data_IF_860551898299
#
_entry.id   IF_860551898299
#
_cell.length_a   1.000
_cell.length_b   1.000
_cell.length_c   1.000
_cell.angle_alpha   90.00
_cell.angle_beta   90.00
_cell.angle_gamma   90.00
#
_symmetry.space_group_name_H-M   'P 1'
#
loop_
_entity.id
_entity.type
_entity.pdbx_description
1 polymer ?
#
# COMPACT_ATOMS: atom_id res chain seq x y z
N UNK A 1 -18.85 0.05 22.61
CA UNK A 1 -17.77 0.34 21.71
C UNK A 1 -17.81 -0.78 20.61
N UNK A 2 -17.94 0.21 19.58
CA UNK A 2 -17.56 -0.49 18.26
C UNK A 2 -17.16 -1.16 18.18
N UNK A 3 -16.96 -2.32 17.34
CA UNK A 3 -16.69 -3.39 17.02
C UNK A 3 -15.46 -2.80 16.06
N UNK A 4 -14.09 -2.51 15.87
CA UNK A 4 -12.92 -2.10 15.03
C UNK A 4 -13.33 -3.88 14.02
N UNK A 5 -13.94 -3.89 12.75
CA UNK A 5 -14.15 -4.62 12.26
C UNK A 5 -13.08 -4.71 10.92
N UNK A 6 -12.62 -2.96 10.85
CA UNK A 6 -11.39 -3.27 9.52
C UNK A 6 -11.81 -2.66 9.03
N UNK A 7 -13.40 -2.09 8.61
CA UNK A 7 -13.83 -1.66 7.24
C UNK A 7 -13.39 -0.21 7.16
N UNK A 8 -13.41 0.40 8.20
CA UNK A 8 -12.71 1.64 8.16
C UNK A 8 -11.28 2.24 7.40
N UNK A 9 -10.53 1.20 7.62
CA UNK A 9 -9.32 1.16 7.39
C UNK A 9 -9.21 0.92 5.79
N UNK A 10 -10.10 -0.30 5.44
CA UNK A 10 -10.72 -0.84 4.14
C UNK A 10 -11.05 0.57 3.16
N UNK A 11 -12.02 1.27 3.54
CA UNK A 11 -12.50 2.41 3.52
C UNK A 11 -11.72 3.66 3.03
N UNK A 12 -10.64 3.89 4.42
CA UNK A 12 -9.53 4.75 4.07
C UNK A 12 -8.93 4.86 2.64
N UNK A 13 -7.91 3.22 2.73
CA UNK A 13 -7.43 2.68 1.35
C UNK A 13 -8.24 3.03 -0.08
N UNK A 14 -9.32 2.52 -0.26
CA UNK A 14 -10.23 2.95 -1.18
C UNK A 14 -10.02 4.01 -1.39
N UNK A 15 -11.04 5.01 -0.49
CA UNK A 15 -10.87 6.72 -1.00
C UNK A 15 -9.53 7.12 -1.39
N UNK A 16 -8.28 6.80 -0.62
CA UNK A 16 -6.74 7.31 -1.43
C UNK A 16 -6.28 6.73 -2.80
N UNK A 17 -7.18 5.12 -2.84
CA UNK A 17 -6.50 5.15 -4.26
C UNK A 17 -7.45 5.67 -5.60
N UNK A 18 -8.68 5.40 -5.07
CA UNK A 18 -9.81 6.49 -6.05
C UNK A 18 -9.08 7.80 -6.28
N UNK A 19 -8.97 8.81 -5.07
CA UNK A 19 -8.74 10.10 -4.98
C UNK A 19 -7.45 9.78 -6.10
N UNK A 20 -6.17 9.21 -6.24
CA UNK A 20 -5.35 8.98 -6.97
C UNK A 20 -5.37 9.13 -8.32
N UNK A 21 -6.62 8.30 -8.75
CA UNK A 21 -7.09 7.84 -10.43
C UNK A 21 -7.61 8.74 -10.69
N UNK A 22 -8.83 9.75 -9.92
CA UNK A 22 -9.59 10.72 -10.54
C UNK A 22 -8.62 12.13 -10.30
N UNK A 23 -7.40 12.47 -9.74
CA UNK A 23 -6.72 13.67 -9.74
C UNK A 23 -5.41 13.37 -10.83
N UNK A 24 -5.45 12.08 -11.39
CA UNK A 24 -4.19 11.53 -12.47
C UNK A 24 -2.84 11.53 -11.56
N UNK A 25 -2.96 11.05 -10.41
CA UNK A 25 -1.11 10.93 -9.58
C UNK A 25 -0.77 9.93 -10.06
N UNK A 26 -1.49 8.87 -10.28
CA UNK A 26 -1.23 8.05 -10.73
C UNK A 26 -0.34 7.79 -11.98
N UNK A 27 1.08 7.22 -12.28
CA UNK A 27 2.25 7.22 -13.40
C UNK A 27 1.38 6.29 -14.19
N UNK A 28 -0.03 5.53 -14.24
CA UNK A 28 -0.32 5.04 -15.49
C UNK A 28 -2.00 6.21 -16.01
N UNK A 29 -2.24 5.54 -17.10
CA UNK A 29 -3.82 6.24 -17.81
C UNK A 29 -5.10 5.75 -16.76
N UNK A 30 -5.75 6.83 -16.25
CA UNK A 30 -6.38 6.46 -15.42
C UNK A 30 -7.42 5.40 -16.27
N UNK A 31 -7.81 5.32 -17.44
CA UNK A 31 -8.64 5.02 -18.17
C UNK A 31 -8.13 3.05 -18.28
N UNK A 32 -7.09 3.09 -17.76
CA UNK A 32 -5.92 1.88 -17.99
C UNK A 32 -6.17 0.96 -16.52
N UNK A 33 -6.85 1.60 -15.57
CA UNK A 33 -6.81 0.90 -14.54
C UNK A 33 -8.43 0.80 -13.62
N UNK A 34 -8.48 -0.30 -12.55
CA UNK A 34 -9.53 -0.44 -12.09
C UNK A 34 -9.35 -0.39 -10.75
N UNK A 35 -9.89 -0.06 -9.76
CA UNK A 35 -10.33 -0.19 -8.59
C UNK A 35 -11.26 -1.25 -8.04
N UNK A 36 -10.87 -2.18 -7.45
CA UNK A 36 -12.05 -3.12 -7.20
C UNK A 36 -12.01 -3.44 -5.63
N UNK A 37 -12.74 -3.23 -4.71
CA UNK A 37 -13.03 -4.25 -3.03
C UNK A 37 -13.25 -5.95 -3.44
N UNK A 38 -12.76 -6.11 -2.68
CA UNK A 38 -12.82 -8.09 -2.31
C UNK A 38 -13.27 -8.50 -3.31
N UNK A 39 -12.53 -8.21 -4.47
CA UNK A 39 -12.20 -9.03 -5.56
C UNK A 39 -11.65 -10.40 -5.04
N UNK A 40 -12.06 -11.29 -6.47
CA UNK A 40 -11.72 -12.85 -6.43
C UNK A 40 -11.22 -13.18 -7.63
N UNK A 41 -10.26 -13.49 -7.10
CA UNK A 41 -9.42 -14.35 -8.51
C UNK A 41 -9.13 -15.87 -8.17
N UNK A 42 -8.90 -16.66 -9.29
CA UNK A 42 -8.22 -18.02 -9.37
C UNK A 42 -7.00 -18.22 -9.18
N UNK A 43 -6.89 -18.98 -8.12
CA UNK A 43 -5.59 -19.68 -8.37
C UNK A 43 -5.42 -20.85 -8.44
N UNK A 44 -4.39 -20.85 -9.57
CA UNK A 44 -4.47 -22.57 -10.01
C UNK A 44 -3.31 -23.28 -9.09
N UNK A 45 -2.74 -23.13 -8.03
CA UNK A 45 -2.26 -23.50 -7.15
C UNK A 45 -3.57 -24.28 -6.20
N UNK A 46 -4.15 -23.43 -5.76
CA UNK A 46 -5.00 -23.79 -4.71
C UNK A 46 -6.36 -24.38 -5.33
N UNK A 47 -6.41 -24.53 -6.77
CA UNK A 47 -7.97 -24.86 -7.52
C UNK A 47 -9.62 -24.14 -6.81
N UNK A 48 -9.44 -22.92 -6.06
CA UNK A 48 -9.93 -22.38 -5.84
C UNK A 48 -9.60 -20.69 -5.74
N UNK A 49 -11.26 -19.67 -5.56
CA UNK A 49 -10.87 -18.81 -5.81
C UNK A 49 -10.18 -17.71 -4.35
N UNK A 50 -9.57 -17.05 -4.54
CA UNK A 50 -8.88 -16.27 -3.39
C UNK A 50 -9.60 -14.86 -3.76
N UNK A 51 -9.56 -14.54 -2.02
CA UNK A 51 -10.14 -13.35 -1.72
C UNK A 51 -9.27 -12.15 -1.29
N UNK A 52 -9.75 -10.81 -2.15
CA UNK A 52 -8.38 -9.64 -1.41
C UNK A 52 -9.27 -8.28 -1.55
N UNK A 53 -8.89 -7.67 0.17
CA UNK A 53 -9.50 -7.06 0.64
C UNK A 53 -9.74 -5.71 -0.42
N UNK A 54 -8.97 -4.84 -1.12
CA UNK A 54 -8.48 -3.76 -1.63
C UNK A 54 -7.65 -3.95 -2.76
N UNK A 55 -7.68 -3.70 -4.51
CA UNK A 55 -7.29 -4.17 -5.53
C UNK A 55 -7.34 -2.62 -6.65
N UNK A 56 -6.06 -2.81 -6.99
CA UNK A 56 -5.63 -1.67 -8.57
C UNK A 56 -5.72 -2.91 -9.30
N UNK A 57 -6.15 -2.98 -10.81
CA UNK A 57 -6.25 -3.77 -11.49
C UNK A 57 -5.96 -2.97 -12.45
N UNK A 58 -5.05 -3.24 -13.30
CA UNK A 58 -3.62 -2.67 -14.57
C UNK A 58 -4.11 -3.21 -15.84
N UNK A 59 -4.54 -2.32 -16.40
CA UNK A 59 -4.41 -3.26 -18.19
C UNK A 59 -3.61 -2.40 -19.18
N UNK A 60 -3.36 -2.99 -20.28
CA UNK A 60 -2.64 -2.75 -21.56
C UNK A 60 -4.28 -2.25 -22.18
N UNK A 61 -3.77 -1.33 -23.47
CA UNK A 61 -4.90 -0.87 -24.09
C UNK A 61 -5.36 -1.72 -25.01
N UNK A 62 -4.31 -2.78 -25.29
CA UNK A 62 -4.95 -3.59 -26.26
C UNK A 62 -5.86 -4.85 -25.77
N UNK A 63 -6.09 -4.53 -24.19
CA UNK A 63 -7.27 -5.57 -23.46
C UNK A 63 -8.00 -5.05 -23.04
N UNK A 64 -7.91 -3.51 -22.35
CA UNK A 64 -8.85 -3.11 -21.65
C UNK A 64 -10.08 -2.81 -22.40
N UNK A 65 -11.25 -3.46 -22.13
CA UNK A 65 -12.82 -2.77 -22.60
C UNK A 65 -13.12 -4.41 -23.27
N UNK A 66 -12.31 -5.15 -23.68
CA UNK A 66 -12.74 -6.77 -24.20
C UNK A 66 -13.37 -7.79 -22.99
N UNK A 67 -14.50 -8.34 -23.59
CA UNK A 67 -15.31 -9.54 -22.72
C UNK A 67 -13.74 -10.76 -22.19
N UNK A 68 -13.85 -10.76 -21.07
CA UNK A 68 -13.08 -11.81 -20.30
C UNK A 68 -11.84 -11.18 -20.27
N UNK A 69 -11.49 -9.79 -20.68
CA UNK A 69 -10.47 -8.93 -20.36
C UNK A 69 -9.60 -9.58 -18.68
N UNK A 70 -8.47 -9.87 -18.37
CA UNK A 70 -7.42 -10.39 -17.93
C UNK A 70 -6.44 -9.02 -17.04
N UNK A 71 -6.78 -8.39 -15.73
CA UNK A 71 -5.49 -7.38 -15.98
C UNK A 71 -3.98 -7.96 -16.20
N UNK A 72 -3.36 -7.28 -16.55
CA UNK A 72 -1.42 -7.32 -16.77
C UNK A 72 -0.97 -7.32 -15.45
N UNK A 73 -1.01 -6.76 -14.75
CA UNK A 73 -0.75 -6.23 -13.53
C UNK A 73 -1.53 -5.86 -12.01
N UNK A 74 -1.90 -6.64 -11.05
CA UNK A 74 -2.19 -6.40 -10.05
C UNK A 74 -1.81 -6.11 -9.01
N UNK A 75 -2.49 -4.63 -8.06
CA UNK A 75 -1.55 -4.26 -6.60
C UNK A 75 -2.97 -4.50 -5.67
N UNK A 76 -2.77 -5.20 -4.75
CA UNK A 76 -3.41 -5.54 -3.79
C UNK A 76 -3.17 -4.66 -2.03
N UNK A 77 -4.13 -4.30 -1.62
CA UNK A 77 -3.97 -3.65 -0.03
C UNK A 77 -4.43 -4.95 0.48
N UNK A 78 -4.07 -5.40 1.66
CA UNK A 78 -4.48 -6.17 2.70
C UNK A 78 -4.29 -5.23 4.18
N UNK A 79 -5.05 -4.97 4.42
CA UNK A 79 -6.03 -4.35 5.51
C UNK A 79 -5.86 -4.56 7.04
N UNK A 80 -5.10 -4.14 8.07
CA UNK A 80 -5.37 -4.70 9.35
C UNK A 80 -4.91 -3.99 10.41
N UNK A 81 -6.02 -3.71 11.22
CA UNK A 81 -6.71 -2.99 11.74
C UNK A 81 -7.28 -3.05 12.98
N UNK A 82 -6.66 -4.86 13.97
CA UNK A 82 -6.68 -4.82 14.90
C UNK A 82 -5.96 -4.23 16.12
N UNK A 83 -6.28 -4.21 17.25
CA UNK A 83 -5.67 -3.12 18.20
C UNK A 83 -3.97 -3.77 18.71
N UNK A 84 -3.26 -4.52 18.25
CA UNK A 84 -1.97 -5.10 17.89
C UNK A 84 -1.21 -4.71 16.62
N UNK A 85 0.53 -4.77 16.83
CA UNK A 85 1.24 -4.73 15.60
C UNK A 85 0.76 -5.86 14.48
N UNK A 86 0.88 -5.56 13.12
CA UNK A 86 0.70 -7.06 12.26
C UNK A 86 2.22 -7.59 12.94
N UNK A 87 1.58 -8.70 13.09
CA UNK A 87 2.81 -10.08 13.17
C UNK A 87 3.51 -10.61 11.31
N UNK A 88 4.66 -11.02 11.79
CA UNK A 88 5.37 -12.15 10.62
C UNK A 88 3.99 -13.00 9.62
N UNK A 89 3.22 -13.83 10.66
CA UNK A 89 2.23 -14.73 9.90
C UNK A 89 1.38 -13.97 8.82
N UNK A 90 1.08 -12.71 8.78
CA UNK A 90 -0.10 -12.30 8.47
C UNK A 90 0.67 -11.43 6.70
N UNK A 91 2.13 -11.47 6.96
CA UNK A 91 3.01 -11.23 5.90
C UNK A 91 3.35 -12.66 5.28
N UNK A 92 3.43 -13.81 5.37
CA UNK A 92 3.55 -15.06 4.80
C UNK A 92 2.12 -15.59 4.40
N UNK A 93 1.32 -15.59 5.40
CA UNK A 93 -0.03 -15.17 4.58
C UNK A 93 -0.71 -14.60 3.24
N UNK A 94 -0.14 -13.40 3.20
CA UNK A 94 -0.33 -12.73 1.85
C UNK A 94 0.39 -13.42 0.97
N UNK A 95 2.05 -13.36 1.13
CA UNK A 95 3.01 -14.12 0.42
C UNK A 95 2.68 -15.52 -0.25
N UNK A 96 1.71 -16.42 0.62
CA UNK A 96 1.22 -17.75 0.06
C UNK A 96 0.18 -16.97 -0.93
N UNK A 97 -0.61 -16.64 -0.50
CA UNK A 97 -1.86 -15.82 -1.61
C UNK A 97 -1.14 -15.26 -3.11
N UNK A 98 -0.42 -14.75 -2.65
CA UNK A 98 0.29 -13.91 -4.30
C UNK A 98 0.89 -14.70 -5.22
N UNK A 99 1.41 -16.04 -4.47
CA UNK A 99 1.85 -17.47 -5.08
C UNK A 99 1.33 -18.22 -5.58
N UNK A 100 0.00 -17.92 -6.07
CA UNK A 100 -1.39 -18.64 -6.56
C UNK A 100 -1.13 -18.80 -8.21
N UNK A 101 -0.42 -18.39 -8.94
CA UNK A 101 -0.37 -19.08 -10.25
C UNK A 101 -1.38 -18.37 -10.51
N UNK A 102 -2.13 -16.64 -11.43
CA UNK A 102 -3.08 -16.17 -11.76
C UNK A 102 -2.71 -16.09 -12.78
N UNK A 103 -2.30 -15.94 -13.56
CA UNK A 103 -1.75 -15.29 -14.83
C UNK A 103 -1.32 -14.80 -15.11
N UNK A 104 -1.20 -13.40 -13.88
CA UNK A 104 -0.56 -11.76 -14.39
C UNK A 104 0.45 -11.22 -13.29
N UNK A 105 1.31 -10.63 -13.11
CA UNK A 105 1.56 -10.00 -12.25
C UNK A 105 0.76 -9.38 -10.92
N UNK A 106 1.46 -9.76 -9.83
CA UNK A 106 1.18 -9.21 -8.47
C UNK A 106 2.38 -8.38 -7.80
N UNK A 107 1.45 -7.54 -7.17
CA UNK A 107 2.18 -6.89 -6.16
C UNK A 107 1.31 -6.61 -4.60
N UNK A 108 1.88 -6.68 -3.39
CA UNK A 108 1.16 -7.10 -2.25
C UNK A 108 1.33 -5.72 -1.55
N UNK A 109 0.87 -5.14 -0.95
CA UNK A 109 0.60 -4.24 0.46
C UNK A 109 -0.24 -4.52 1.47
N UNK A 110 0.81 -4.15 2.86
CA UNK A 110 0.09 -4.46 3.91
C UNK A 110 -0.47 -3.37 4.67
N UNK A 111 -1.63 -2.93 4.96
CA UNK A 111 -1.74 -1.23 5.67
C UNK A 111 -2.17 -2.05 6.98
N UNK A 112 -1.82 -1.05 7.97
CA UNK A 112 -2.35 -0.78 9.41
C UNK A 112 -2.41 0.76 9.78
N UNK A 113 -3.23 0.31 11.32
CA UNK A 113 -2.92 2.32 12.08
C UNK A 113 -2.43 1.62 13.00
N UNK A 114 -1.59 0.62 13.36
CA UNK A 114 -1.24 -0.09 14.62
C UNK A 114 0.67 -0.52 14.58
N UNK A 115 1.24 -0.13 13.15
CA UNK A 115 2.76 -0.38 12.91
C UNK A 115 2.67 -2.23 12.76
N UNK A 116 3.84 -2.60 12.86
CA UNK A 116 4.43 -3.92 12.54
C UNK A 116 5.16 -4.10 13.45
N UNK A 117 5.38 -5.32 13.77
CA UNK A 117 6.58 -6.42 14.76
C UNK A 117 7.99 -6.14 13.71
N UNK A 118 8.90 -6.50 14.44
CA UNK A 118 10.46 -5.87 14.00
C UNK A 118 9.93 -6.70 12.64
N UNK A 119 9.94 -8.55 13.13
CA UNK A 119 10.54 -9.24 12.32
C UNK A 119 9.91 -9.31 10.94
N UNK A 120 8.39 -8.67 11.03
CA UNK A 120 7.73 -8.22 10.04
C UNK A 120 8.13 -7.06 8.84
N UNK A 121 8.75 -5.95 9.05
CA UNK A 121 9.62 -5.81 8.32
C UNK A 121 10.54 -6.30 7.55
N UNK A 122 11.47 -6.91 8.23
CA UNK A 122 12.44 -7.92 7.66
C UNK A 122 11.61 -8.83 6.70
N UNK A 123 10.81 -9.71 7.08
CA UNK A 123 9.84 -10.49 6.34
C UNK A 123 9.43 -10.01 4.39
N UNK A 124 8.98 -8.94 4.88
CA UNK A 124 8.15 -7.98 4.11
C UNK A 124 9.08 -7.51 3.05
N UNK A 125 9.92 -7.05 3.54
CA UNK A 125 11.32 -6.66 2.56
C UNK A 125 11.87 -8.11 1.63
N UNK A 126 11.78 -9.16 2.24
CA UNK A 126 12.74 -10.16 1.67
C UNK A 126 11.57 -10.82 0.70
N UNK A 127 10.52 -10.67 0.89
CA UNK A 127 9.02 -11.15 0.11
C UNK A 127 8.82 -10.14 -1.17
N UNK A 128 9.71 -9.20 -0.96
CA UNK A 128 9.21 -8.19 -2.08
C UNK A 128 7.47 -7.29 -1.39
N UNK A 129 7.12 -6.86 -0.22
CA UNK A 129 5.71 -6.97 0.11
C UNK A 129 6.30 -5.62 1.10
N UNK A 130 5.60 -4.48 0.33
CA UNK A 130 5.26 -3.49 0.90
C UNK A 130 4.57 -3.23 2.37
N UNK A 131 5.21 -1.95 3.14
CA UNK A 131 3.97 -2.01 4.70
C UNK A 131 3.81 -0.36 4.73
N UNK A 132 2.35 -0.23 4.96
CA UNK A 132 2.21 1.14 4.81
C UNK A 132 1.21 1.30 6.29
N UNK A 133 1.67 2.42 6.89
CA UNK A 133 1.16 2.59 8.10
C UNK A 133 0.40 3.79 7.99
N UNK A 134 -0.83 4.11 8.06
CA UNK A 134 -2.32 5.25 8.09
C UNK A 134 -1.87 5.73 9.81
N UNK A 135 -1.64 7.37 9.94
CA UNK A 135 -1.67 7.66 11.01
C UNK A 135 -3.08 7.92 11.70
N UNK A 136 -3.44 7.80 12.43
CA UNK A 136 -5.11 8.22 13.23
C UNK A 136 -5.05 9.40 13.70
N UNK A 137 -6.15 10.75 13.23
CA UNK A 137 -6.35 11.78 13.02
C UNK A 137 -5.52 12.31 14.63
N UNK A 138 -6.12 11.72 15.68
CA UNK A 138 -5.60 12.08 17.37
C UNK A 138 -4.16 11.69 17.47
N UNK A 139 -3.27 11.66 16.08
CA UNK A 139 -2.16 11.07 16.58
C UNK A 139 -1.08 11.90 15.43
N UNK A 140 -1.64 13.27 14.68
CA UNK A 140 -1.25 14.23 14.15
C UNK A 140 -1.25 14.89 14.70
N UNK A 141 0.11 15.73 15.14
CA UNK A 141 0.37 16.80 15.60
C UNK A 141 1.09 17.62 14.79
N UNK A 142 0.60 19.07 14.04
CA UNK A 142 1.15 19.97 13.26
C UNK A 142 1.78 20.77 14.04
N UNK A 143 2.42 21.08 14.23
CA UNK A 143 3.70 22.36 14.31
C UNK A 143 4.12 23.51 13.21
N UNK A 144 3.28 24.91 13.64
CA UNK A 144 4.20 25.57 13.34
C UNK A 144 5.28 25.79 13.77
N UNK A 145 6.71 25.22 12.35
CA UNK A 145 7.77 26.14 12.27
C UNK A 145 8.07 27.29 11.57
N UNK A 146 8.80 27.66 11.20
CA UNK A 146 9.31 28.46 10.14
C UNK A 146 10.22 27.51 9.52
N UNK A 147 9.64 27.55 8.07
CA UNK A 147 10.26 26.65 7.53
C UNK A 147 11.83 27.11 6.94
N UNK A 148 12.99 26.96 6.89
CA UNK A 148 13.85 27.38 6.24
C UNK A 148 14.42 26.01 5.38
N UNK A 149 15.47 26.60 4.58
CA UNK A 149 15.73 25.46 3.96
C UNK A 149 16.44 24.70 4.56
N UNK A 150 17.31 25.09 5.54
CA UNK A 150 18.23 24.53 6.28
C UNK A 150 17.65 23.03 7.36
N UNK A 151 16.20 23.65 7.78
CA UNK A 151 15.12 22.93 8.58
C UNK A 151 14.57 21.87 7.61
N UNK A 152 14.49 21.92 6.42
CA UNK A 152 13.73 20.95 5.38
C UNK A 152 14.61 20.14 4.81
N UNK A 153 15.88 20.28 4.75
CA UNK A 153 17.18 19.36 4.35
C UNK A 153 17.42 18.84 5.39
N UNK A 154 17.08 19.21 6.85
CA UNK A 154 17.70 17.88 7.77
C UNK A 154 16.12 17.31 8.18
N UNK A 155 14.84 17.79 7.75
CA UNK A 155 13.28 16.64 8.14
C UNK A 155 13.56 15.40 6.85
N UNK A 156 14.19 15.89 5.44
CA UNK A 156 14.27 15.26 4.63
C UNK A 156 15.37 13.89 5.10
N UNK A 157 16.35 14.52 5.58
CA UNK A 157 17.26 13.73 6.03
C UNK A 157 17.05 12.63 7.10
N UNK A 158 16.12 13.11 7.87
CA UNK A 158 15.89 12.47 9.15
C UNK A 158 14.16 11.54 9.14
N UNK A 159 13.89 11.67 7.62
CA UNK A 159 12.31 11.14 7.72
C UNK A 159 12.62 9.86 7.60
N UNK A 160 13.91 8.89 7.15
CA UNK A 160 13.84 7.40 6.95
C UNK A 160 14.03 7.11 8.41
N UNK A 161 14.44 7.69 9.31
CA UNK A 161 14.50 6.93 10.56
C UNK A 161 13.27 7.15 11.29
N UNK A 162 12.40 8.41 11.25
CA UNK A 162 11.03 8.35 11.50
C UNK A 162 10.08 7.65 10.95
N UNK A 163 10.24 6.95 9.31
CA UNK A 163 9.32 6.49 8.69
C UNK A 163 9.20 5.00 9.41
N UNK A 164 10.44 4.56 9.95
CA UNK A 164 11.26 3.15 10.31
C UNK A 164 10.76 3.01 12.27
N UNK A 165 10.66 4.10 12.91
CA UNK A 165 9.81 4.33 13.86
C UNK A 165 8.15 4.39 14.23
N UNK A 166 7.98 4.80 13.16
CA UNK A 166 6.24 5.04 12.85
C UNK A 166 5.90 3.83 12.61
N UNK A 167 6.49 2.90 11.84
CA UNK A 167 6.02 1.70 11.15
C UNK A 167 6.04 0.66 12.29
N UNK A 168 7.03 0.86 13.50
CA UNK A 168 7.85 -0.52 14.31
C UNK A 168 6.83 0.38 15.52
N UNK A 169 6.61 1.42 15.89
CA UNK A 169 5.87 1.91 17.27
C UNK A 169 4.23 2.05 16.93
N UNK A 170 3.48 1.30 17.92
CA UNK A 170 1.59 1.77 17.67
C UNK A 170 1.59 2.73 18.30
N UNK A 171 2.14 3.77 19.44
CA UNK A 171 1.83 4.80 19.92
C UNK A 171 2.56 5.83 19.38
N UNK A 172 3.61 5.62 17.91
CA UNK A 172 3.91 7.16 17.63
C UNK A 172 2.68 8.04 17.11
N UNK A 173 3.54 9.36 17.63
CA UNK A 173 2.90 10.85 17.41
C UNK A 173 4.04 11.12 16.21
N UNK A 174 2.99 11.33 15.07
CA UNK A 174 3.30 12.67 13.54
C UNK A 174 3.74 13.60 13.91
N UNK A 175 4.72 14.41 13.77
CA UNK A 175 5.12 15.80 13.11
C UNK A 175 4.46 16.27 12.22
N UNK A 176 3.17 15.97 11.54
CA UNK A 176 2.44 16.09 11.15
C UNK A 176 2.11 15.55 9.16
N UNK A 177 2.83 14.05 9.14
CA UNK A 177 2.75 12.99 8.43
C UNK A 177 1.63 12.22 8.61
N UNK A 178 0.71 11.97 7.83
CA UNK A 178 -0.48 10.64 7.96
C UNK A 178 0.18 9.89 7.49
N UNK A 179 0.69 9.59 6.65
CA UNK A 179 1.11 8.57 5.89
C UNK A 179 2.87 7.61 6.16
N UNK A 180 3.00 6.84 6.70
CA UNK A 180 4.71 5.82 6.05
C UNK A 180 4.95 5.00 6.10
N UNK A 181 5.29 4.74 4.66
CA UNK A 181 5.35 3.09 3.89
C UNK A 181 6.56 3.46 3.98
N UNK A 182 7.03 1.60 3.71
CA UNK A 182 8.55 0.89 3.23
C UNK A 182 7.87 -0.04 2.44
N UNK A 183 8.62 0.58 1.37
CA UNK A 183 9.01 -0.92 -0.11
C UNK A 183 10.01 -1.10 -0.51
N UNK A 184 11.06 -2.41 -0.99
CA UNK A 184 12.23 -2.13 -1.63
C UNK A 184 13.55 -1.13 -0.96
N UNK A 185 13.49 -0.97 0.37
CA UNK A 185 14.63 -0.29 0.87
C UNK A 185 14.26 1.15 1.17
N UNK A 186 13.16 2.09 0.29
CA UNK A 186 12.66 3.32 0.40
C UNK A 186 11.65 3.29 1.50
N UNK A 187 11.55 4.53 1.61
CA UNK A 187 10.48 5.09 2.37
C UNK A 187 9.79 6.38 1.76
N UNK A 188 8.44 6.22 2.39
CA UNK A 188 7.44 7.20 1.49
C UNK A 188 6.68 7.66 2.15
N UNK A 189 6.51 9.19 2.25
CA UNK A 189 5.11 9.70 3.21
C UNK A 189 3.79 9.64 2.40
N UNK A 190 3.80 9.14 1.38
CA UNK A 190 2.43 9.34 0.51
C UNK A 190 2.15 7.70 -0.37
N UNK A 191 0.85 7.75 -0.40
CA UNK A 191 0.61 6.45 -1.51
C UNK A 191 1.03 6.59 -3.01
N UNK A 192 1.06 7.99 -3.75
CA UNK A 192 1.19 8.42 -4.61
C UNK A 192 2.54 7.85 -4.97
N UNK A 193 3.89 8.27 -3.54
CA UNK A 193 5.44 8.27 -3.87
C UNK A 193 5.45 6.84 -3.65
N UNK A 194 4.85 5.88 -3.35
CA UNK A 194 4.55 4.43 -3.25
C UNK A 194 4.95 3.56 -4.68
N UNK A 195 3.40 4.05 -4.90
CA UNK A 195 2.73 3.54 -6.21
C UNK A 195 3.93 4.16 -7.41
N UNK A 196 3.95 5.00 -7.59
CA UNK A 196 4.91 6.03 -8.53
C UNK A 196 6.22 5.25 -8.67
N UNK A 197 6.76 5.03 -7.28
CA UNK A 197 8.11 4.12 -8.32
C UNK A 197 7.45 2.65 -8.82
N UNK A 198 6.79 1.79 -7.57
CA UNK A 198 6.87 0.55 -8.17
C UNK A 198 6.05 0.24 -9.77
N UNK A 199 5.16 1.27 -10.08
CA UNK A 199 5.15 1.05 -11.50
C UNK A 199 6.72 1.33 -12.47
N UNK A 200 7.29 2.50 -12.11
CA UNK A 200 8.38 2.82 -12.85
C UNK A 200 9.33 1.39 -12.79
N UNK A 201 9.22 0.52 -11.62
CA UNK A 201 10.09 -0.50 -11.16
C UNK A 201 9.66 -1.74 -12.22
N UNK A 202 8.40 -1.71 -12.46
CA UNK A 202 7.60 -2.72 -12.98
C UNK A 202 7.57 -2.59 -14.61
N UNK A 203 8.14 -1.08 -15.14
CA UNK A 203 8.21 -0.98 -16.27
C UNK A 203 6.91 -0.23 -17.13
N UNK A 204 5.62 -0.08 -16.26
CA UNK A 204 4.61 0.79 -16.18
C UNK A 204 4.46 1.80 -16.32
N UNK A 205 5.69 2.52 -17.31
CA UNK A 205 5.15 4.02 -17.48
C UNK A 205 4.00 4.43 -18.37
N UNK A 206 3.20 5.55 -18.16
CA UNK A 206 2.41 6.06 -18.98
C UNK A 206 3.48 6.59 -19.83
N UNK A 207 3.19 5.71 -21.22
CA UNK A 207 3.53 5.57 -22.61
C UNK A 207 2.95 6.94 -23.00
N UNK A 208 3.08 7.55 -23.96
CA UNK A 208 2.65 9.02 -24.76
C UNK A 208 1.68 8.60 -25.41
#
# INVERSE_FOLDING_TARGET
>A
MDRNDGKDLEQQVANLVEGLIASGDLPYRPELVRFREKAKYYSRTREAEVDFENVLEVYVKDNMGKEGAQPTHVIVFECKDHGRAVEVKLIDELVGRLAGGYGFNMKGYVVTRKGFQSGALATARNNGIGLIKIMPDDKIKFFAHLQTIVSIERDRREFPRRAQQALLNPNYESGGESFYAADDGYVFSSLAGVLGRHFREAGLEAGE
#
